data_IF_589996619390
#
_entry.id   IF_589996619390
#
_cell.length_a   1.000
_cell.length_b   1.000
_cell.length_c   1.000
_cell.angle_alpha   90.00
_cell.angle_beta   90.00
_cell.angle_gamma   90.00
#
_symmetry.space_group_name_H-M   'P 1'
#
loop_
_entity.id
_entity.type
_entity.pdbx_description
1 polymer ?
#
# COMPACT_ATOMS: atom_id res chain seq x y z
N UNK A 1 -81.67 -69.30 -12.52
CA UNK A 1 -80.80 -70.17 -12.80
C UNK A 1 -79.56 -69.51 -13.40
N UNK A 2 -78.47 -69.39 -12.24
CA UNK A 2 -77.39 -69.25 -11.94
C UNK A 2 -76.69 -69.55 -13.76
N UNK A 3 -75.82 -68.66 -14.85
CA UNK A 3 -74.97 -68.66 -15.34
C UNK A 3 -74.08 -67.30 -14.91
N UNK A 4 -73.16 -67.43 -14.75
CA UNK A 4 -71.73 -66.63 -14.46
C UNK A 4 -70.99 -66.42 -16.08
N UNK A 5 -70.84 -65.49 -16.49
CA UNK A 5 -70.09 -64.80 -17.69
C UNK A 5 -69.22 -63.97 -17.27
N UNK A 6 -67.80 -64.39 -17.25
CA UNK A 6 -66.48 -63.48 -16.81
C UNK A 6 -66.00 -63.32 -18.32
N UNK A 7 -66.07 -61.70 -18.20
CA UNK A 7 -65.74 -60.93 -19.27
C UNK A 7 -64.39 -60.06 -18.98
N UNK A 8 -63.27 -60.18 -18.94
CA UNK A 8 -62.01 -59.62 -19.15
C UNK A 8 -62.04 -58.38 -19.20
N UNK A 9 -61.42 -57.58 -17.75
CA UNK A 9 -61.07 -56.11 -18.17
C UNK A 9 -59.65 -56.29 -18.90
N UNK A 10 -59.56 -55.05 -20.04
CA UNK A 10 -58.61 -54.54 -20.62
C UNK A 10 -58.17 -53.10 -20.01
N UNK A 11 -57.14 -53.52 -19.21
CA UNK A 11 -56.27 -52.16 -18.95
C UNK A 11 -55.29 -51.63 -20.24
N UNK A 12 -55.86 -50.52 -20.59
CA UNK A 12 -54.91 -49.84 -21.34
C UNK A 12 -53.76 -49.12 -20.93
N UNK A 13 -52.36 -50.09 -20.61
CA UNK A 13 -51.19 -49.04 -20.21
C UNK A 13 -50.50 -48.05 -21.35
N UNK A 14 -51.02 -46.86 -21.07
CA UNK A 14 -50.52 -46.48 -22.02
C UNK A 14 -49.19 -45.65 -21.39
N UNK A 15 -47.73 -46.36 -22.35
CA UNK A 15 -46.59 -46.33 -22.41
C UNK A 15 -46.22 -44.73 -22.67
N UNK A 16 -46.18 -43.77 -21.28
CA UNK A 16 -45.72 -42.66 -21.68
C UNK A 16 -43.99 -42.81 -22.18
N UNK A 17 -44.03 -41.93 -23.39
CA UNK A 17 -42.42 -42.57 -24.14
C UNK A 17 -42.21 -41.12 -22.90
N UNK A 18 -41.10 -41.65 -22.25
CA UNK A 18 -40.06 -40.57 -21.54
C UNK A 18 -38.78 -40.53 -22.88
N UNK A 19 -38.86 -39.75 -23.11
CA UNK A 19 -37.75 -38.94 -23.94
C UNK A 19 -36.77 -38.92 -22.97
N UNK A 20 -35.91 -39.80 -23.07
CA UNK A 20 -34.51 -39.21 -21.80
C UNK A 20 -33.95 -38.33 -22.64
N UNK A 21 -33.55 -37.68 -22.11
CA UNK A 21 -32.50 -36.29 -23.16
C UNK A 21 -31.61 -36.80 -23.57
N UNK A 22 -31.21 -36.71 -24.78
CA UNK A 22 -29.88 -37.17 -25.52
C UNK A 22 -28.89 -36.45 -24.91
N UNK A 23 -27.75 -36.95 -23.57
CA UNK A 23 -26.92 -36.08 -23.06
C UNK A 23 -25.81 -35.67 -24.66
N UNK A 24 -25.80 -34.92 -24.93
CA UNK A 24 -25.19 -34.19 -25.77
C UNK A 24 -23.60 -34.90 -24.84
N UNK A 25 -22.61 -35.58 -26.29
CA UNK A 25 -21.37 -35.74 -25.77
C UNK A 25 -20.72 -34.85 -25.85
N UNK A 26 -19.88 -33.93 -25.34
CA UNK A 26 -18.54 -33.20 -25.54
C UNK A 26 -17.77 -34.20 -25.54
N UNK A 27 -17.18 -33.41 -26.81
CA UNK A 27 -15.53 -33.87 -27.43
C UNK A 27 -15.07 -32.82 -26.80
N UNK A 28 -13.83 -33.37 -25.65
CA UNK A 28 -12.98 -32.39 -25.20
C UNK A 28 -11.55 -32.75 -24.90
N UNK A 29 -10.91 -31.99 -25.22
CA UNK A 29 -9.74 -32.12 -25.91
C UNK A 29 -8.81 -31.35 -25.12
N UNK A 30 -7.59 -31.56 -24.57
CA UNK A 30 -7.00 -31.14 -23.89
C UNK A 30 -5.38 -30.59 -24.11
N UNK A 31 -4.73 -29.71 -24.34
CA UNK A 31 -3.73 -29.37 -24.17
C UNK A 31 -3.09 -28.37 -22.99
N UNK A 32 -1.66 -29.04 -23.04
CA UNK A 32 -0.19 -28.41 -22.33
C UNK A 32 -0.23 -26.39 -22.69
N UNK A 33 0.12 -26.31 -21.85
CA UNK A 33 1.07 -24.72 -21.96
C UNK A 33 2.16 -24.89 -21.21
N UNK A 34 3.21 -24.61 -21.64
CA UNK A 34 4.53 -24.64 -20.38
C UNK A 34 4.96 -23.10 -20.20
N UNK A 35 5.68 -22.27 -19.46
CA UNK A 35 6.03 -20.88 -19.47
C UNK A 35 7.07 -20.82 -18.19
N UNK A 36 7.86 -19.97 -18.46
CA UNK A 36 8.53 -19.72 -17.36
C UNK A 36 8.92 -18.06 -17.10
N UNK A 37 8.97 -17.88 -15.76
CA UNK A 37 8.43 -16.11 -15.82
C UNK A 37 9.39 -15.98 -14.59
N UNK A 38 10.62 -15.10 -15.45
CA UNK A 38 11.37 -13.94 -14.51
C UNK A 38 11.03 -12.74 -14.09
N UNK A 39 11.58 -12.49 -12.94
CA UNK A 39 11.83 -11.32 -12.50
C UNK A 39 11.64 -9.93 -13.45
N UNK A 40 10.43 -9.24 -12.78
CA UNK A 40 10.78 -7.85 -13.33
C UNK A 40 12.17 -6.88 -12.99
N UNK A 41 12.47 -5.63 -13.94
CA UNK A 41 12.72 -4.85 -13.36
C UNK A 41 12.60 -3.56 -12.66
N UNK A 42 11.44 -3.50 -12.29
CA UNK A 42 10.79 -2.30 -11.58
C UNK A 42 10.87 -1.23 -11.90
N UNK A 43 11.28 -0.81 -13.64
CA UNK A 43 11.95 0.28 -14.37
C UNK A 43 10.84 1.04 -14.91
N UNK A 44 10.94 2.27 -14.58
CA UNK A 44 10.05 3.61 -15.12
C UNK A 44 9.70 4.36 -14.15
N UNK A 45 8.53 5.48 -14.42
CA UNK A 45 8.18 6.22 -13.46
C UNK A 45 7.50 6.02 -12.30
N UNK A 46 7.58 6.96 -10.95
CA UNK A 46 6.46 6.47 -10.08
C UNK A 46 5.00 6.23 -10.18
N UNK A 47 4.22 5.21 -10.34
CA UNK A 47 2.90 5.47 -10.12
C UNK A 47 2.05 6.96 -9.60
N UNK A 48 2.62 7.72 -8.67
CA UNK A 48 1.92 8.75 -8.25
C UNK A 48 3.23 10.08 -8.18
N UNK A 49 2.71 11.31 -8.47
CA UNK A 49 3.61 12.78 -8.12
C UNK A 49 4.13 12.62 -6.53
N UNK A 50 4.65 11.63 -6.15
CA UNK A 50 5.25 11.54 -4.71
C UNK A 50 6.37 12.49 -4.24
N UNK A 51 7.51 12.77 -4.94
CA UNK A 51 8.49 13.25 -4.69
C UNK A 51 8.90 14.22 -6.34
N UNK A 52 9.79 15.48 -6.18
CA UNK A 52 10.61 15.52 -7.14
C UNK A 52 11.85 15.32 -7.51
N UNK A 53 12.51 14.06 -6.74
CA UNK A 53 13.51 13.13 -6.87
C UNK A 53 13.15 12.44 -8.01
N UNK A 54 14.51 12.24 -8.97
CA UNK A 54 14.08 11.03 -10.10
C UNK A 54 14.17 9.35 -9.16
N UNK A 55 12.62 9.32 -9.82
CA UNK A 55 12.66 7.72 -9.09
C UNK A 55 13.71 6.96 -9.49
N UNK A 56 13.86 5.81 -8.52
CA UNK A 56 14.49 4.34 -8.51
C UNK A 56 14.55 3.57 -9.36
N UNK A 57 15.25 2.93 -9.74
CA UNK A 57 14.96 1.45 -10.16
C UNK A 57 15.42 0.06 -9.73
N UNK A 58 14.92 -0.86 -9.81
CA UNK A 58 15.31 -2.44 -9.25
C UNK A 58 14.15 -3.48 -8.98
N UNK A 59 14.70 -3.95 -8.49
CA UNK A 59 13.61 -5.46 -8.51
C UNK A 59 12.97 -5.19 -7.10
N UNK A 60 13.69 -4.89 -6.08
CA UNK A 60 13.29 -4.50 -4.64
C UNK A 60 13.49 -3.50 -4.03
N UNK A 61 13.22 -2.23 -4.08
CA UNK A 61 13.47 -0.85 -3.82
C UNK A 61 12.16 0.17 -3.22
N UNK A 62 12.96 1.10 -2.19
CA UNK A 62 12.00 2.28 -2.62
C UNK A 62 12.18 3.09 -3.75
N UNK A 63 11.43 2.85 -4.94
CA UNK A 63 11.28 3.94 -5.46
C UNK A 63 11.38 5.45 -5.32
N UNK A 64 10.40 5.80 -4.61
CA UNK A 64 10.32 7.06 -4.58
C UNK A 64 9.91 7.39 -3.04
N UNK A 65 9.96 8.76 -2.28
CA UNK A 65 9.36 8.80 -0.98
C UNK A 65 9.63 10.39 -0.90
N UNK A 66 8.46 10.89 -0.47
CA UNK A 66 8.31 12.47 -0.14
C UNK A 66 9.41 13.36 0.99
N UNK A 67 9.50 14.50 0.78
CA UNK A 67 10.24 15.57 1.46
C UNK A 67 9.25 16.01 2.48
N UNK A 68 9.48 16.59 3.38
CA UNK A 68 8.50 16.98 4.38
C UNK A 68 8.77 18.22 4.47
N UNK A 69 7.91 19.68 4.53
CA UNK A 69 8.38 20.99 4.31
C UNK A 69 7.42 22.03 5.77
N UNK A 70 7.99 22.23 6.59
CA UNK A 70 6.93 23.29 7.34
C UNK A 70 7.74 24.97 7.48
N UNK A 71 7.06 25.55 6.85
CA UNK A 71 7.75 26.51 6.77
C UNK A 71 7.80 27.32 7.98
N UNK A 72 6.91 27.53 9.10
CA UNK A 72 7.18 27.67 10.78
C UNK A 72 6.16 26.59 11.39
N UNK A 73 6.76 26.20 12.25
CA UNK A 73 5.93 25.61 13.44
C UNK A 73 6.39 25.96 14.94
N UNK A 74 5.34 26.83 15.70
CA UNK A 74 5.61 27.97 16.62
C UNK A 74 6.16 26.91 17.96
N UNK A 75 6.42 27.49 19.31
CA UNK A 75 7.13 26.22 20.18
C UNK A 75 5.57 25.90 20.75
N UNK A 76 5.56 24.88 20.77
CA UNK A 76 4.55 24.15 22.02
C UNK A 76 3.20 23.88 21.27
N UNK A 77 3.77 23.53 19.36
CA UNK A 77 2.78 23.32 18.54
C UNK A 77 2.77 22.48 17.47
N UNK A 78 1.74 21.74 17.33
CA UNK A 78 2.07 20.86 15.87
C UNK A 78 1.49 21.11 14.48
N UNK A 79 2.23 21.66 13.97
CA UNK A 79 1.79 21.54 12.09
C UNK A 79 2.17 20.48 11.75
N UNK A 80 0.71 20.87 9.94
CA UNK A 80 1.04 19.71 9.02
C UNK A 80 2.27 20.16 7.94
N UNK A 81 2.91 18.98 7.38
CA UNK A 81 3.75 19.64 6.33
C UNK A 81 3.07 20.41 5.04
N UNK A 82 3.64 21.22 4.48
CA UNK A 82 3.29 21.62 3.40
C UNK A 82 3.84 21.25 2.11
N UNK A 83 1.93 20.95 1.62
CA UNK A 83 2.84 20.03 0.07
C UNK A 83 2.46 20.99 -1.30
N UNK A 84 2.87 20.52 -2.32
CA UNK A 84 2.84 21.21 -3.17
C UNK A 84 2.06 21.15 -4.12
N UNK A 85 1.39 22.23 -4.58
CA UNK A 85 -0.17 22.30 -5.70
C UNK A 85 0.61 20.52 -6.99
N UNK A 86 -1.06 20.45 -6.59
CA UNK A 86 -0.86 18.82 -7.53
C UNK A 86 -0.17 17.85 -7.60
N UNK A 87 0.93 17.83 -6.23
CA UNK A 87 1.58 16.49 -5.62
C UNK A 87 0.63 16.10 -4.50
N UNK A 88 1.12 14.58 -4.57
CA UNK A 88 1.03 13.83 -3.09
C UNK A 88 1.87 13.78 -2.36
N UNK A 89 2.01 13.54 -0.76
CA UNK A 89 2.91 12.61 0.24
C UNK A 89 2.87 11.48 0.32
N UNK A 90 4.16 10.48 -0.13
CA UNK A 90 3.57 9.55 0.29
C UNK A 90 5.35 8.94 0.27
N UNK A 91 4.98 6.74 -0.79
CA UNK A 91 6.41 6.24 -0.15
C UNK A 91 6.09 5.22 -1.28
N UNK A 92 6.43 4.66 -2.57
CA UNK A 92 6.14 3.88 -3.33
C UNK A 92 7.11 2.81 -3.36
N UNK A 93 7.05 1.43 -3.18
CA UNK A 93 7.66 0.48 -3.14
C UNK A 93 7.41 -0.63 -4.49
N UNK A 94 8.60 -0.85 -4.68
CA UNK A 94 8.44 -2.11 -6.14
C UNK A 94 9.28 -3.20 -5.48
N UNK A 95 8.57 -4.53 -5.69
CA UNK A 95 9.03 -5.84 -5.05
C UNK A 95 8.73 -6.48 -6.49
N UNK A 96 8.96 -7.01 -7.72
CA UNK A 96 8.62 -7.43 -8.70
C UNK A 96 9.93 -8.66 -8.87
N UNK A 97 10.72 -9.10 -7.52
CA UNK A 97 11.57 -10.55 -7.31
C UNK A 97 10.77 -11.85 -8.10
N UNK A 98 9.23 -11.72 -7.56
CA UNK A 98 8.62 -13.14 -7.99
C UNK A 98 8.20 -13.77 -7.09
N UNK A 99 9.32 -13.81 -5.36
CA UNK A 99 9.46 -14.35 -4.48
C UNK A 99 8.43 -14.40 -3.34
N UNK A 100 7.95 -13.29 -3.42
CA UNK A 100 6.90 -13.39 -2.37
C UNK A 100 6.56 -12.91 -0.60
N UNK A 101 8.34 -12.88 -0.83
CA UNK A 101 8.80 -13.10 1.16
C UNK A 101 7.97 -12.54 2.01
N UNK A 102 7.52 -10.92 0.86
CA UNK A 102 6.64 -10.04 2.36
C UNK A 102 8.12 -9.32 2.73
N UNK A 103 7.60 -7.49 3.01
CA UNK A 103 8.65 -6.72 3.00
C UNK A 103 8.10 -5.70 4.24
N UNK A 104 9.06 -4.57 4.78
CA UNK A 104 8.87 -3.80 5.63
C UNK A 104 9.43 -2.49 5.04
N UNK A 105 8.84 -1.12 5.73
CA UNK A 105 9.74 0.07 5.32
C UNK A 105 9.51 0.49 6.69
N UNK A 106 10.62 0.55 7.28
CA UNK A 106 11.28 1.51 8.49
C UNK A 106 11.27 3.05 8.25
N UNK A 107 11.05 4.00 8.50
CA UNK A 107 11.36 5.45 9.25
C UNK A 107 12.37 5.48 10.10
N UNK A 108 13.28 6.11 10.21
CA UNK A 108 14.05 6.84 11.58
C UNK A 108 14.18 8.22 11.48
N UNK A 109 15.02 8.55 11.87
CA UNK A 109 15.32 10.26 11.79
C UNK A 109 16.86 10.10 12.80
N UNK A 110 17.93 10.24 12.27
CA UNK A 110 18.94 10.60 12.88
C UNK A 110 19.54 11.36 14.06
N UNK A 111 18.96 13.06 13.39
CA UNK A 111 18.50 14.23 14.41
C UNK A 111 18.13 15.18 13.62
N UNK A 112 17.61 16.17 14.72
CA UNK A 112 17.11 17.05 13.75
C UNK A 112 17.92 18.63 14.63
N UNK A 113 19.04 19.16 13.62
CA UNK A 113 19.41 19.97 14.13
C UNK A 113 19.32 21.08 13.91
N UNK A 114 19.74 22.56 14.16
CA UNK A 114 19.64 23.45 14.11
C UNK A 114 20.99 23.84 12.78
N UNK A 115 20.31 24.68 11.86
CA UNK A 115 20.86 24.81 10.58
C UNK A 115 21.36 26.83 10.30
N UNK A 116 22.59 26.77 10.64
CA UNK A 116 23.22 28.28 10.79
C UNK A 116 22.97 28.82 12.08
N UNK A 117 23.71 29.71 12.54
CA UNK A 117 23.82 30.73 13.78
C UNK A 117 24.64 30.62 14.84
N UNK A 118 25.12 31.03 15.97
CA UNK A 118 25.89 30.88 16.81
C UNK A 118 25.50 29.33 17.76
N UNK A 119 24.38 28.38 17.51
CA UNK A 119 24.06 27.38 17.97
C UNK A 119 24.04 26.19 16.72
N UNK A 120 24.21 26.30 15.93
CA UNK A 120 24.61 25.69 14.34
C UNK A 120 25.04 23.98 14.89
N UNK A 121 24.15 23.06 14.74
CA UNK A 121 24.61 22.14 15.01
C UNK A 121 23.81 21.15 16.39
N UNK A 122 23.53 21.81 17.25
CA UNK A 122 22.46 21.60 18.42
C UNK A 122 21.24 20.21 17.63
N UNK A 123 21.03 19.72 18.61
CA UNK A 123 19.65 18.70 19.00
C UNK A 123 18.64 19.55 18.72
N UNK A 124 17.36 19.85 18.39
CA UNK A 124 15.92 19.89 18.75
C UNK A 124 15.62 18.52 19.67
N UNK A 125 15.21 18.17 20.59
CA UNK A 125 15.24 17.64 22.14
C UNK A 125 13.36 17.90 22.16
N UNK A 126 12.89 16.51 22.09
CA UNK A 126 11.46 16.38 22.53
C UNK A 126 10.12 16.59 21.24
N UNK A 127 10.90 16.79 20.27
CA UNK A 127 10.07 16.72 18.98
C UNK A 127 9.58 15.08 19.00
N UNK A 128 8.34 15.39 17.84
CA UNK A 128 7.68 14.62 17.86
C UNK A 128 7.42 14.35 15.95
N UNK A 129 7.38 13.03 15.08
CA UNK A 129 6.84 13.51 14.07
C UNK A 129 5.85 12.07 13.65
N UNK A 130 4.89 12.75 12.94
CA UNK A 130 3.64 11.38 12.89
C UNK A 130 3.62 11.40 11.26
N UNK A 131 3.96 10.32 10.53
CA UNK A 131 3.28 9.80 9.43
C UNK A 131 2.04 8.93 9.58
N UNK A 132 0.94 9.57 9.16
CA UNK A 132 -0.13 8.67 8.90
C UNK A 132 -0.29 7.75 7.56
N UNK A 133 -1.16 7.49 7.45
CA UNK A 133 -1.68 6.97 5.85
C UNK A 133 -2.95 6.72 5.72
N UNK A 134 -2.58 7.26 4.34
CA UNK A 134 -4.26 8.13 4.20
C UNK A 134 -4.86 6.23 3.23
N UNK A 135 -3.88 6.10 1.95
CA UNK A 135 -4.58 4.89 1.04
C UNK A 135 -2.96 4.69 1.08
N UNK A 136 -3.59 3.24 0.51
CA UNK A 136 -2.50 2.08 0.05
C UNK A 136 -3.16 1.76 -1.85
N UNK A 137 -2.28 2.21 -2.62
CA UNK A 137 -2.95 2.18 -4.21
C UNK A 137 -2.08 1.68 -4.56
N UNK A 138 -2.37 1.09 -5.77
CA UNK A 138 -1.77 0.46 -7.03
C UNK A 138 -2.03 0.70 -8.17
N UNK A 139 -1.62 1.05 -9.24
CA UNK A 139 -2.19 1.51 -10.94
C UNK A 139 -1.90 -0.12 -11.66
N UNK A 140 -1.84 -1.25 -10.93
CA UNK A 140 -1.74 -2.57 -11.91
C UNK A 140 -2.46 -3.02 -11.29
N UNK A 141 -3.46 -3.29 -13.08
CA UNK A 141 -4.84 -4.06 -12.88
C UNK A 141 -4.98 -5.68 -12.48
N UNK A 142 -3.38 -6.14 -12.69
CA UNK A 142 -3.38 -7.41 -12.39
C UNK A 142 -3.60 -7.43 -10.65
N UNK A 143 -3.43 -6.84 -9.82
CA UNK A 143 -3.12 -7.17 -8.18
C UNK A 143 -4.79 -7.46 -7.97
N UNK A 144 -4.16 -8.62 -7.15
CA UNK A 144 -5.35 -8.79 -6.29
C UNK A 144 -5.48 -8.23 -5.04
N UNK A 145 -6.80 -7.52 -4.45
CA UNK A 145 -6.82 -6.72 -3.46
C UNK A 145 -6.78 -7.61 -2.14
N UNK A 146 -6.63 -8.80 -1.77
CA UNK A 146 -5.79 -9.67 -0.94
C UNK A 146 -5.05 -9.72 -0.85
N UNK A 147 -3.67 -9.57 -2.23
CA UNK A 147 -2.22 -9.04 -1.54
C UNK A 147 -1.76 -7.61 -1.38
N UNK A 148 -2.40 -6.85 -0.95
CA UNK A 148 -2.07 -5.39 -1.05
C UNK A 148 -1.70 -5.21 0.66
N UNK A 149 -0.51 -4.63 -0.03
CA UNK A 149 0.17 -3.97 1.55
C UNK A 149 -0.56 -3.04 2.40
N UNK A 150 -0.37 -3.10 3.43
CA UNK A 150 -0.70 -2.41 4.85
C UNK A 150 0.64 -1.25 4.93
N UNK A 151 -0.33 -0.23 4.76
CA UNK A 151 0.10 1.04 5.53
C UNK A 151 -0.07 1.43 7.12
N UNK A 152 0.55 1.63 7.58
CA UNK A 152 0.90 1.86 9.43
C UNK A 152 0.99 3.66 9.53
N UNK A 153 0.74 4.05 10.48
CA UNK A 153 0.98 5.06 11.00
C UNK A 153 2.69 4.85 12.07
N UNK A 154 3.01 6.14 11.80
CA UNK A 154 4.39 5.54 11.88
C UNK A 154 4.70 6.99 12.92
N UNK A 155 4.77 6.93 14.28
CA UNK A 155 5.61 8.00 15.37
C UNK A 155 6.70 8.18 15.69
N UNK A 156 7.35 9.34 15.59
CA UNK A 156 9.48 9.01 15.62
C UNK A 156 9.56 10.16 16.51
N UNK A 157 10.44 9.73 17.27
CA UNK A 157 10.98 10.64 18.58
C UNK A 157 12.32 10.15 18.96
N UNK A 158 13.21 11.57 18.62
CA UNK A 158 14.63 10.37 19.30
C UNK A 158 15.13 9.93 18.13
N UNK A 159 15.84 8.84 18.50
CA UNK A 159 16.15 7.65 18.02
C UNK A 159 15.25 6.71 17.62
N UNK A 160 14.30 6.77 17.62
CA UNK A 160 13.29 5.25 17.79
C UNK A 160 12.85 5.08 15.70
N UNK A 161 12.91 3.86 15.22
CA UNK A 161 12.17 3.68 14.21
C UNK A 161 10.85 3.00 14.07
N UNK A 162 10.19 3.40 13.17
CA UNK A 162 8.80 2.92 13.40
C UNK A 162 8.47 2.14 11.73
N UNK A 163 7.27 1.52 12.12
CA UNK A 163 7.03 0.51 10.34
C UNK A 163 6.28 1.47 10.08
N UNK A 164 6.14 2.01 8.71
CA UNK A 164 4.85 2.56 8.06
C UNK A 164 3.95 2.25 7.31
N UNK A 165 4.80 1.29 6.55
CA UNK A 165 4.16 0.15 5.09
C UNK A 165 4.64 -1.08 5.40
N UNK A 166 3.91 -2.17 5.07
CA UNK A 166 4.40 -3.64 4.95
C UNK A 166 3.66 -4.33 4.34
N UNK A 167 4.07 -5.39 3.65
CA UNK A 167 3.22 -6.97 2.74
C UNK A 167 3.61 -7.72 4.15
N UNK A 168 2.79 -8.50 3.90
CA UNK A 168 2.75 -10.11 4.47
C UNK A 168 3.56 -10.90 3.69
N UNK A 169 3.94 -11.98 4.13
CA UNK A 169 4.33 -12.92 3.32
C UNK A 169 3.20 -13.10 2.10
N UNK A 170 3.64 -13.62 0.78
CA UNK A 170 2.64 -14.11 0.08
C UNK A 170 2.14 -13.39 -0.53
N UNK A 171 1.92 -11.39 0.26
CA UNK A 171 1.47 -10.03 -0.23
C UNK A 171 2.95 -9.11 -0.73
N UNK A 172 2.28 -8.09 -1.42
CA UNK A 172 2.97 -6.94 -1.68
C UNK A 172 4.27 -6.68 -2.78
N UNK A 173 3.97 -8.82 -3.42
CA UNK A 173 4.58 -8.66 -5.28
C UNK A 173 3.87 -7.38 -5.56
N UNK A 174 4.89 -6.52 -6.72
CA UNK A 174 3.91 -5.38 -7.94
C UNK A 174 4.67 -3.89 -7.09
N UNK A 175 3.85 -2.88 -7.51
CA UNK A 175 4.35 -1.64 -7.34
C UNK A 175 2.83 -1.15 -6.07
N UNK A 176 3.52 -0.78 -5.02
CA UNK A 176 2.59 0.12 -4.08
C UNK A 176 3.08 1.03 -3.62
N UNK A 177 2.18 2.18 -3.44
CA UNK A 177 2.55 3.40 -3.37
C UNK A 177 1.44 3.73 -1.99
N UNK A 178 2.15 3.88 -0.66
CA UNK A 178 1.46 4.69 0.59
C UNK A 178 1.46 6.17 0.86
N UNK A 179 0.08 6.63 0.30
CA UNK A 179 -0.09 7.81 0.14
C UNK A 179 -0.49 8.22 1.94
N UNK A 180 0.20 9.27 2.13
CA UNK A 180 0.00 9.96 3.83
C UNK A 180 -0.50 10.86 3.64
N UNK A 181 -0.98 11.74 2.50
CA UNK A 181 -1.88 13.09 2.41
C UNK A 181 -2.08 13.22 0.62
N UNK A 182 -2.68 13.71 0.05
CA UNK A 182 -2.78 14.42 -1.29
C UNK A 182 -3.33 16.10 -1.16
N UNK A 183 -2.72 16.99 -2.32
CA UNK A 183 -2.72 18.32 -1.78
C UNK A 183 -4.57 18.68 -1.83
N UNK A 184 -4.67 19.87 -1.19
CA UNK A 184 -5.76 20.25 -1.32
C UNK A 184 -5.67 21.95 -1.16
N UNK A 185 -6.46 22.55 -1.78
CA UNK A 185 -6.87 24.00 -2.18
C UNK A 185 -6.50 25.07 -1.03
N UNK A 186 -6.68 24.73 0.28
CA UNK A 186 -6.28 25.24 1.43
C UNK A 186 -5.78 24.33 2.29
N UNK A 187 -4.25 24.36 2.32
CA UNK A 187 -3.86 23.47 3.26
C UNK A 187 -3.46 24.60 4.84
N UNK A 188 -4.55 24.38 5.44
CA UNK A 188 -4.19 24.74 6.76
C UNK A 188 -3.16 24.32 7.70
N UNK A 189 -2.17 24.83 8.19
CA UNK A 189 -1.37 24.32 9.03
C UNK A 189 -1.00 23.54 9.99
N UNK A 190 -2.36 23.81 10.72
CA UNK A 190 -3.08 23.34 11.77
C UNK A 190 -4.04 22.41 11.54
N UNK A 191 -4.26 21.96 10.47
CA UNK A 191 -4.72 20.70 10.31
C UNK A 191 -4.34 19.36 10.61
N UNK A 192 -5.24 18.20 11.04
CA UNK A 192 -4.77 17.13 11.68
C UNK A 192 -4.84 16.26 10.62
N UNK A 193 -4.59 16.26 9.43
CA UNK A 193 -4.52 15.53 8.58
C UNK A 193 -2.88 15.30 7.78
N UNK A 194 -2.50 14.79 7.74
CA UNK A 194 -1.09 14.28 6.88
C UNK A 194 0.20 14.09 7.76
N UNK A 195 0.87 14.62 7.53
CA UNK A 195 2.69 14.59 8.23
C UNK A 195 2.85 15.19 9.30
N UNK A 196 2.58 14.94 10.49
CA UNK A 196 2.79 16.16 11.74
C UNK A 196 3.62 16.11 12.45
N UNK A 197 4.21 17.88 12.26
CA UNK A 197 5.92 17.60 13.74
C UNK A 197 5.01 18.54 14.91
N UNK A 198 5.74 18.10 15.85
CA UNK A 198 5.02 18.83 17.06
C UNK A 198 6.56 19.36 17.53
N UNK A 199 6.72 20.60 17.90
CA UNK A 199 7.57 20.97 18.41
C UNK A 199 7.50 21.68 20.23
N UNK A 200 8.55 21.54 20.66
CA UNK A 200 7.66 21.18 22.22
C UNK A 200 8.33 22.93 22.88
N UNK A 201 8.02 23.29 23.54
CA UNK A 201 8.22 24.84 24.41
C UNK A 201 9.07 25.31 24.84
N UNK A 202 10.28 24.01 25.19
CA UNK A 202 11.42 23.94 25.34
C UNK A 202 12.23 24.04 24.52
N UNK A 203 12.57 24.01 23.25
CA UNK A 203 12.85 24.37 21.95
C UNK A 203 13.22 26.08 22.27
N UNK A 204 14.57 25.72 21.38
CA UNK A 204 14.90 27.44 20.83
C UNK A 204 14.29 27.92 19.37
N UNK A 205 14.39 29.34 19.63
CA UNK A 205 13.82 29.63 18.06
C UNK A 205 15.16 29.92 17.43
N UNK A 206 15.26 28.95 15.97
CA UNK A 206 16.65 28.35 15.13
C UNK A 206 15.57 28.13 14.23
N UNK A 207 16.19 27.54 12.72
CA UNK A 207 16.08 26.85 11.69
C UNK A 207 16.24 25.99 12.21
N UNK A 208 15.64 24.74 11.58
CA UNK A 208 16.39 23.29 12.13
C UNK A 208 15.96 22.48 10.73
N UNK A 209 16.88 21.52 10.28
CA UNK A 209 16.81 20.45 9.65
C UNK A 209 17.53 18.97 10.16
N UNK A 210 16.29 18.04 9.66
CA UNK A 210 16.35 16.51 10.08
C UNK A 210 16.81 15.89 8.73
N UNK A 211 17.26 14.57 9.14
CA UNK A 211 17.05 13.61 7.54
C UNK A 211 16.34 12.12 8.09
N UNK A 212 15.22 11.97 7.97
CA UNK A 212 14.64 10.97 7.57
C UNK A 212 15.26 9.92 6.48
N UNK A 213 15.55 8.87 7.37
CA UNK A 213 15.76 7.09 6.82
C UNK A 213 14.70 6.22 6.76
N UNK A 214 14.95 6.04 5.17
CA UNK A 214 13.80 4.76 4.60
C UNK A 214 14.36 3.69 4.51
N UNK A 215 14.51 2.76 5.50
CA UNK A 215 15.09 1.41 5.27
C UNK A 215 13.81 0.25 4.40
N UNK A 216 13.88 -0.21 3.69
CA UNK A 216 13.78 -1.31 3.52
C UNK A 216 13.80 -2.67 3.15
N UNK A 217 13.14 -3.86 3.90
CA UNK A 217 13.75 -5.12 4.13
C UNK A 217 12.63 -6.08 4.00
N UNK A 218 13.18 -7.38 3.32
CA UNK A 218 12.38 -8.34 3.33
C UNK A 218 12.57 -9.23 4.12
N UNK A 219 11.82 -8.75 5.19
CA UNK A 219 11.58 -9.60 6.78
C UNK A 219 10.20 -9.25 7.12
N UNK A 220 9.28 -10.13 7.19
CA UNK A 220 7.65 -9.86 7.63
C UNK A 220 8.21 -9.55 9.17
N UNK A 221 8.06 -8.31 9.88
CA UNK A 221 7.68 -8.18 11.21
C UNK A 221 6.53 -8.28 11.49
#
# INVERSE_FOLDING_TARGET
MNKKRITILMITITFGATLLPVAAKADELKSDITVNVDAGTGSGPTEEEISDKTPRDGEFIIKAVSDFNYPSVPLGETRAATIAKDKAYGIEVVDVTGNGTGWNVKVSMDSFKVKGGENDGEDLKGWELTIPTAEVTSKSASIRPENTPVGKEARISGTLSSIVFKADEGKGMGRYTNIFERYADKQEPTRTTGVQLSIPNTARKASYVGKLNWTLANTPN
#
